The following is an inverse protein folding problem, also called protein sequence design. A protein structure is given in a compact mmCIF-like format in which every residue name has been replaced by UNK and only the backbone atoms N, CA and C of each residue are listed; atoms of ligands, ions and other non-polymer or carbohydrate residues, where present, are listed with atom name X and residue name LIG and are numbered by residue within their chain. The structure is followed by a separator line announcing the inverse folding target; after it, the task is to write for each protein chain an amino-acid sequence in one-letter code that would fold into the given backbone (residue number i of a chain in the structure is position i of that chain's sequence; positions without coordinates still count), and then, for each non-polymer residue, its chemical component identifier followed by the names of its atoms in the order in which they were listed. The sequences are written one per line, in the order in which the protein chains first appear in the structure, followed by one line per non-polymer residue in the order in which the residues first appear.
data_IF_356880135193
#
_entry.id   IF_356880135193
#
_cell.length_a   1.000
_cell.length_b   1.000
_cell.length_c   1.000
_cell.angle_alpha   90.00
_cell.angle_beta   90.00
_cell.angle_gamma   90.00
#
_symmetry.space_group_name_H-M   'P 1'
#
loop_
_entity.id
_entity.type
_entity.pdbx_description
1 polymer ?
#
# COMPACT_ATOMS: atom_id res chain seq x y z
N UNK A 1 8.24 -30.64 -2.96
CA UNK A 1 7.62 -30.00 -1.70
C UNK A 1 6.76 -29.33 -1.56
N UNK A 2 5.82 -29.86 -0.28
CA UNK A 2 4.68 -29.57 -0.07
C UNK A 2 4.99 -28.50 0.97
N UNK A 3 4.11 -27.15 0.57
CA UNK A 3 3.68 -26.19 1.76
C UNK A 3 3.05 -26.58 2.68
N UNK A 4 3.24 -27.11 3.63
CA UNK A 4 2.31 -26.67 4.81
C UNK A 4 1.07 -25.31 4.72
N UNK A 5 -0.04 -25.40 4.19
CA UNK A 5 -0.88 -24.10 4.96
C UNK A 5 -1.44 -24.01 5.78
N UNK A 6 -1.22 -23.18 6.43
CA UNK A 6 -1.48 -22.88 8.14
C UNK A 6 -3.43 -22.94 7.87
N UNK A 7 -3.84 -23.97 8.50
CA UNK A 7 -5.47 -23.66 8.34
C UNK A 7 -5.81 -21.99 8.39
N UNK A 8 -6.86 -22.21 7.26
CA UNK A 8 -8.07 -21.17 7.15
C UNK A 8 -8.26 -20.45 8.09
N UNK A 9 -7.83 -19.66 8.85
CA UNK A 9 -8.76 -18.99 10.08
C UNK A 9 -9.29 -17.68 9.51
N UNK A 10 -10.82 -17.48 9.82
CA UNK A 10 -11.32 -16.51 8.98
C UNK A 10 -10.63 -15.19 9.51
N UNK A 11 -9.60 -14.45 9.13
CA UNK A 11 -9.44 -13.07 9.35
C UNK A 11 -10.49 -12.31 8.93
N UNK A 12 -10.68 -11.27 9.85
CA UNK A 12 -11.75 -10.22 9.99
C UNK A 12 -10.69 -8.60 9.29
N UNK A 13 -11.60 -7.70 8.99
CA UNK A 13 -10.92 -7.32 8.14
C UNK A 13 -10.09 -5.78 8.40
N UNK A 14 -9.83 -6.07 9.97
CA UNK A 14 -9.16 -5.64 10.82
C UNK A 14 -7.81 -5.79 11.06
N UNK A 15 -7.80 -7.17 10.92
CA UNK A 15 -6.82 -8.06 10.63
C UNK A 15 -5.98 -8.51 9.46
N UNK A 16 -7.09 -8.17 8.21
CA UNK A 16 -6.18 -7.90 7.08
C UNK A 16 -5.72 -6.25 6.95
N UNK A 17 -6.17 -5.52 7.84
CA UNK A 17 -5.61 -4.00 7.59
C UNK A 17 -4.26 -4.10 8.25
N UNK A 18 -4.23 -4.67 9.05
CA UNK A 18 -2.88 -4.96 9.94
C UNK A 18 -1.76 -5.35 9.67
N UNK A 19 -1.89 -6.75 8.45
CA UNK A 19 -1.47 -7.61 8.01
C UNK A 19 -0.53 -6.53 6.62
N UNK A 20 -1.75 -5.75 6.06
CA UNK A 20 -0.95 -4.90 4.81
C UNK A 20 -0.08 -3.83 5.69
N UNK A 21 -0.19 -2.95 7.01
CA UNK A 21 0.35 -2.60 7.19
C UNK A 21 1.89 -2.85 7.56
N UNK A 22 1.56 -4.05 7.82
CA UNK A 22 3.28 -4.77 8.62
C UNK A 22 3.81 -4.91 6.93
N UNK A 23 3.12 -5.14 5.69
CA UNK A 23 3.68 -5.26 4.57
C UNK A 23 4.65 -4.07 3.74
N UNK A 24 3.93 -3.23 4.27
CA UNK A 24 4.15 -1.73 4.11
C UNK A 24 5.48 -1.18 5.06
N UNK A 25 5.36 -1.44 6.58
CA UNK A 25 6.26 -1.51 7.19
C UNK A 25 7.38 -1.97 6.67
N UNK A 26 7.77 -2.99 6.45
CA UNK A 26 8.22 -4.46 6.16
C UNK A 26 9.00 -3.93 5.01
N UNK A 27 8.81 -2.74 3.76
CA UNK A 27 9.59 -2.88 2.66
C UNK A 27 9.69 -4.10 1.91
N UNK A 28 9.29 -4.95 2.49
CA UNK A 28 9.61 -6.02 1.21
C UNK A 28 7.94 -6.35 -0.09
N UNK A 29 8.64 -6.90 -0.43
CA UNK A 29 7.86 -7.13 -1.94
C UNK A 29 6.19 -7.66 -1.65
N UNK A 30 5.41 -7.81 -2.19
CA UNK A 30 3.89 -8.51 -1.79
C UNK A 30 4.35 -10.26 -1.74
N UNK A 31 5.19 -10.20 -2.97
CA UNK A 31 5.79 -11.93 -3.03
C UNK A 31 6.02 -13.00 -2.09
N UNK A 32 6.97 -11.79 -1.40
CA UNK A 32 8.21 -12.23 -0.48
C UNK A 32 7.53 -12.10 0.98
N UNK A 33 6.33 -10.71 1.24
CA UNK A 33 5.71 -11.05 2.32
C UNK A 33 5.08 -12.10 2.55
N UNK A 34 4.36 -12.90 1.56
CA UNK A 34 3.04 -13.66 1.52
C UNK A 34 4.06 -15.26 1.92
N UNK A 35 4.98 -15.16 0.62
CA UNK A 35 6.02 -16.55 1.33
C UNK A 35 6.41 -16.65 2.33
N UNK A 36 6.98 -15.51 3.34
CA UNK A 36 7.42 -15.32 5.25
C UNK A 36 6.23 -15.38 6.25
N UNK A 37 5.04 -14.71 5.81
CA UNK A 37 3.55 -15.27 6.52
C UNK A 37 2.94 -16.31 6.06
N UNK A 38 2.55 -17.06 5.24
CA UNK A 38 2.27 -18.03 4.27
C UNK A 38 0.96 -18.00 4.28
N UNK A 39 1.14 -16.90 3.75
CA UNK A 39 -0.52 -16.31 3.02
C UNK A 39 -0.13 -16.21 1.50
N UNK A 40 -1.56 -17.01 0.98
CA UNK A 40 -1.84 -16.83 -0.35
C UNK A 40 -1.81 -15.05 -0.95
N UNK A 41 -0.72 -15.30 -2.27
CA UNK A 41 -0.74 -13.76 -2.69
C UNK A 41 -2.20 -13.42 -3.36
N UNK A 42 -2.90 -14.59 -3.63
CA UNK A 42 -4.82 -14.08 -4.06
C UNK A 42 -5.41 -13.48 -3.40
N UNK A 43 -5.44 -14.40 -2.59
CA UNK A 43 -6.27 -13.77 -1.00
C UNK A 43 -5.45 -12.58 -0.43
N UNK A 44 -4.66 -11.95 -0.43
CA UNK A 44 -4.10 -11.00 -0.22
C UNK A 44 -4.16 -9.60 -0.63
N UNK A 45 -3.79 -9.92 -2.17
CA UNK A 45 -4.42 -9.10 -3.36
C UNK A 45 -5.85 -8.77 -3.31
N UNK A 46 -6.53 -9.52 -3.38
CA UNK A 46 -8.22 -9.45 -3.15
C UNK A 46 -8.13 -8.59 -1.95
N UNK A 47 -7.77 -8.53 -0.67
CA UNK A 47 -8.47 -7.77 0.86
C UNK A 47 -7.70 -6.74 0.52
N UNK A 48 -6.31 -6.58 -0.32
CA UNK A 48 -5.57 -5.13 -0.56
C UNK A 48 -6.64 -4.20 -1.47
N UNK A 49 -7.18 -5.01 -2.42
CA UNK A 49 -8.16 -4.46 -2.99
C UNK A 49 -9.37 -3.68 -2.46
N UNK A 50 -10.07 -4.83 -1.38
CA UNK A 50 -11.40 -4.45 -1.24
C UNK A 50 -11.35 -3.07 0.27
N UNK A 51 -9.60 -3.39 1.20
CA UNK A 51 -9.53 -2.20 1.74
C UNK A 51 -8.86 -0.82 1.26
N UNK A 52 -8.10 -0.85 0.31
CA UNK A 52 -7.71 0.31 -0.06
C UNK A 52 -8.91 1.43 -1.17
N UNK A 53 -10.49 0.53 -0.95
CA UNK A 53 -11.60 1.78 -1.03
C UNK A 53 -11.59 2.62 0.04
N UNK A 54 -11.40 2.72 1.24
CA UNK A 54 -11.34 3.31 2.27
C UNK A 54 -10.11 4.13 2.60
N UNK A 55 -9.36 4.24 1.87
CA UNK A 55 -8.33 5.33 1.85
C UNK A 55 -9.09 6.19 1.00
N UNK A 56 -9.17 7.65 1.22
CA UNK A 56 -9.74 8.17 0.28
C UNK A 56 -8.82 9.14 -0.49
N UNK A 57 -8.40 8.46 -1.98
CA UNK A 57 -7.10 8.77 -2.66
C UNK A 57 -7.73 10.35 -2.63
N UNK A 58 -6.65 11.05 -1.80
CA UNK A 58 -6.50 12.25 -1.86
C UNK A 58 -6.69 13.05 -3.00
N UNK A 59 -7.13 12.68 -4.55
CA UNK A 59 -6.90 13.09 -5.69
C UNK A 59 -6.98 14.60 -5.31
N UNK A 60 -5.72 14.96 -5.26
CA UNK A 60 -5.65 16.33 -4.89
C UNK A 60 -5.77 16.89 -6.49
N UNK A 61 -7.38 17.15 -6.90
CA UNK A 61 -7.48 17.61 -8.39
C UNK A 61 -6.80 18.70 -8.29
N UNK A 62 -5.73 18.87 -9.48
CA UNK A 62 -5.08 19.99 -9.42
C UNK A 62 -5.73 21.13 -10.01
N UNK A 63 -5.38 22.44 -9.33
CA UNK A 63 -5.93 23.39 -9.29
C UNK A 63 -6.54 23.97 -10.84
N UNK A 64 -7.68 24.11 -11.20
CA UNK A 64 -8.26 24.32 -12.55
C UNK A 64 -7.05 25.53 -13.26
N UNK A 65 -6.60 26.23 -12.45
CA UNK A 65 -5.49 27.11 -13.04
C UNK A 65 -4.17 26.59 -14.01
N UNK A 66 -4.33 27.15 -14.88
CA UNK A 66 -3.49 26.95 -15.98
C UNK A 66 -1.69 26.82 -16.25
N UNK A 67 -1.23 27.04 -14.81
CA UNK A 67 -0.17 27.03 -14.37
C UNK A 67 0.32 27.07 -12.66
N UNK A 68 -0.23 25.47 -12.58
CA UNK A 68 0.31 24.94 -11.19
C UNK A 68 1.64 25.20 -11.18
N UNK A 69 1.89 25.26 -9.93
CA UNK A 69 3.45 24.99 -9.46
C UNK A 69 3.56 24.37 -7.98
N UNK A 70 4.06 23.23 -8.44
CA UNK A 70 4.51 22.37 -6.72
C UNK A 70 5.48 22.45 -6.17
N UNK A 71 5.87 22.79 -4.99
CA UNK A 71 6.63 23.37 -4.34
C UNK A 71 6.89 22.02 -3.43
N UNK A 72 7.88 20.92 -3.18
CA UNK A 72 8.28 19.96 -2.29
C UNK A 72 9.90 20.82 -1.73
N UNK A 73 9.76 20.64 -0.48
CA UNK A 73 11.15 20.65 0.76
C UNK A 73 11.37 19.14 0.48
N UNK A 74 12.63 18.68 0.02
CA UNK A 74 13.01 17.50 0.08
C UNK A 74 14.38 17.60 2.07
N UNK A 75 14.06 16.51 2.55
CA UNK A 75 15.18 16.48 3.39
C UNK A 75 16.44 17.34 2.81
N UNK A 76 17.41 18.01 3.48
CA UNK A 76 18.75 18.53 2.96
C UNK A 76 18.58 19.92 2.15
N UNK A 77 17.15 20.35 2.48
CA UNK A 77 17.13 21.97 1.92
C UNK A 77 16.57 21.50 0.14
N UNK A 78 16.68 20.78 -0.36
CA UNK A 78 16.71 20.65 -1.74
C UNK A 78 15.06 20.60 -1.95
N UNK A 79 14.52 21.63 -2.29
CA UNK A 79 13.26 21.84 -3.52
C UNK A 79 12.88 21.21 -4.58
N UNK A 80 12.33 20.46 -4.92
CA UNK A 80 11.89 19.96 -6.12
C UNK A 80 10.47 20.99 -6.47
N UNK A 81 10.82 21.23 -7.69
CA UNK A 81 9.85 22.31 -8.75
C UNK A 81 8.71 21.15 -9.54
N UNK A 82 7.95 21.25 -9.57
CA UNK A 82 7.07 20.53 -10.56
C UNK A 82 6.25 21.98 -11.49
N UNK A 83 6.30 21.77 -12.92
CA UNK A 83 5.51 22.79 -13.58
C UNK A 83 4.90 22.40 -14.60
N UNK A 84 3.91 22.74 -15.23
CA UNK A 84 3.16 22.30 -16.31
C UNK A 84 3.17 23.69 -17.43
#
# INVERSE_FOLDING_TARGET
MKQLTKPFTRLNPVQWQHIIDRQMASGLSQKAFCQTQNISLSTFKNWKRKLRIDVPILIIKPPESLNWQLEFELSDGVIFRIRR
#
